data_IF_844558241714
#
_entry.id   IF_844558241714
#
_cell.length_a   1.000
_cell.length_b   1.000
_cell.length_c   1.000
_cell.angle_alpha   90.00
_cell.angle_beta   90.00
_cell.angle_gamma   90.00
#
_symmetry.space_group_name_H-M   'P 1'
#
loop_
_entity.id
_entity.type
_entity.pdbx_description
1 polymer ?
#
# COMPACT_ATOMS: atom_id res chain seq x y z
N UNK A 1 -18.93 22.90 -3.88
CA UNK A 1 -17.69 22.87 -3.92
C UNK A 1 -17.09 22.06 -5.17
N UNK A 2 -16.02 22.95 -6.36
CA UNK A 2 -15.40 21.89 -7.04
C UNK A 2 -14.47 20.67 -6.38
N UNK A 3 -14.77 19.72 -6.64
CA UNK A 3 -13.97 18.38 -6.29
C UNK A 3 -12.50 18.87 -6.25
N UNK A 4 -11.59 18.51 -5.76
CA UNK A 4 -10.43 18.39 -5.76
C UNK A 4 -10.04 17.53 -6.92
N UNK A 5 -9.23 17.27 -7.54
CA UNK A 5 -8.99 15.85 -9.00
C UNK A 5 -7.17 15.82 -8.40
N UNK A 6 -7.17 14.80 -7.96
CA UNK A 6 -5.79 14.20 -7.63
C UNK A 6 -5.47 13.39 -8.40
N UNK A 7 -4.08 13.62 -9.21
CA UNK A 7 -3.15 12.73 -10.10
C UNK A 7 -3.35 11.34 -9.65
N UNK A 8 -3.16 10.44 -10.49
CA UNK A 8 -2.91 8.89 -10.18
C UNK A 8 -2.22 8.36 -10.96
N UNK A 9 -0.72 8.13 -11.21
CA UNK A 9 -0.09 7.06 -12.27
C UNK A 9 0.13 5.98 -11.64
N UNK A 10 -0.18 5.12 -12.67
CA UNK A 10 -0.41 3.54 -12.43
C UNK A 10 1.49 3.28 -13.00
N UNK A 11 2.35 2.32 -12.20
CA UNK A 11 3.78 2.16 -12.90
C UNK A 11 3.08 0.50 -13.06
N UNK A 12 3.79 0.27 -14.39
CA UNK A 12 3.28 -1.41 -15.22
C UNK A 12 4.65 -2.06 -14.98
N UNK A 13 4.53 -3.32 -14.88
CA UNK A 13 5.61 -4.01 -15.27
C UNK A 13 4.64 -5.13 -16.40
N UNK A 14 5.49 -6.01 -17.02
CA UNK A 14 4.90 -6.96 -18.27
C UNK A 14 5.62 -8.08 -17.78
N UNK A 15 5.12 -9.07 -17.18
CA UNK A 15 5.48 -10.29 -16.99
C UNK A 15 4.17 -11.29 -17.53
N UNK A 16 5.00 -12.55 -18.39
CA UNK A 16 4.24 -13.29 -18.89
C UNK A 16 3.65 -13.01 -19.90
N UNK A 17 3.94 -11.72 -21.00
CA UNK A 17 2.53 -11.38 -21.85
C UNK A 17 1.82 -10.63 -21.05
N UNK A 18 1.48 -10.08 -19.95
CA UNK A 18 0.35 -9.50 -19.07
C UNK A 18 0.80 -8.03 -18.40
N UNK A 19 0.21 -7.28 -18.22
CA UNK A 19 0.76 -5.94 -17.46
C UNK A 19 -0.17 -5.66 -16.73
N UNK A 20 1.07 -6.17 -15.30
CA UNK A 20 0.29 -5.90 -13.87
C UNK A 20 0.89 -4.80 -13.38
N UNK A 21 -0.21 -4.03 -12.47
CA UNK A 21 0.28 -2.29 -12.04
C UNK A 21 1.14 -3.19 -10.72
N UNK A 22 2.66 -2.24 -10.45
CA UNK A 22 3.62 -3.02 -9.62
C UNK A 22 3.74 -1.50 -8.94
N UNK A 23 3.12 -0.53 -8.95
CA UNK A 23 2.97 0.52 -7.99
C UNK A 23 1.92 1.95 -8.49
N UNK A 24 1.65 2.74 -7.81
CA UNK A 24 0.87 3.78 -7.72
C UNK A 24 1.75 4.78 -7.29
N UNK A 25 1.51 5.77 -8.24
CA UNK A 25 2.23 7.09 -7.39
C UNK A 25 1.17 8.24 -7.61
N UNK A 26 0.80 8.71 -6.24
CA UNK A 26 -0.14 9.67 -6.16
C UNK A 26 0.84 11.19 -5.75
N UNK A 27 0.49 12.29 -7.08
CA UNK A 27 1.08 13.42 -6.38
C UNK A 27 2.37 13.32 -6.24
N UNK A 28 3.41 12.56 -6.97
CA UNK A 28 4.64 12.53 -6.55
C UNK A 28 5.34 11.41 -5.75
N UNK A 29 4.53 10.67 -4.81
CA UNK A 29 4.31 9.83 -3.87
C UNK A 29 4.09 7.96 -4.08
N UNK A 30 5.03 7.18 -4.29
CA UNK A 30 5.20 6.02 -4.68
C UNK A 30 4.63 5.29 -3.28
N UNK A 31 3.79 4.68 -3.68
CA UNK A 31 3.17 3.75 -2.84
C UNK A 31 3.94 2.79 -1.78
N UNK A 32 4.54 2.12 -3.18
CA UNK A 32 6.02 0.86 -2.81
C UNK A 32 6.68 1.41 -1.97
N UNK A 33 7.28 2.52 -2.16
CA UNK A 33 8.49 3.57 -1.22
C UNK A 33 8.36 3.47 -0.18
N UNK A 34 6.79 4.41 -0.33
CA UNK A 34 6.33 4.85 1.51
C UNK A 34 5.92 3.90 2.18
N UNK A 35 5.35 2.08 1.98
CA UNK A 35 5.63 1.10 2.64
C UNK A 35 6.97 0.73 3.13
N UNK A 36 7.97 0.99 1.70
CA UNK A 36 8.88 0.16 2.36
C UNK A 36 10.00 0.87 3.61
N UNK A 37 9.68 2.27 3.34
CA UNK A 37 10.44 3.28 4.33
C UNK A 37 9.49 3.22 5.55
N UNK A 38 7.88 2.74 5.61
CA UNK A 38 7.37 2.45 7.38
C UNK A 38 8.19 0.64 7.59
N UNK A 39 8.59 -0.27 6.58
CA UNK A 39 8.54 -1.53 6.84
C UNK A 39 9.91 -1.53 7.33
N UNK A 40 11.13 -0.76 6.70
CA UNK A 40 12.47 -0.34 7.48
C UNK A 40 12.38 -0.29 8.72
N UNK A 41 11.53 0.69 9.08
CA UNK A 41 11.18 1.65 10.08
C UNK A 41 11.32 0.34 11.38
N UNK A 42 9.85 -0.44 11.09
CA UNK A 42 9.79 -1.91 11.72
C UNK A 42 11.06 -3.31 11.79
N UNK A 43 11.39 -3.41 10.95
CA UNK A 43 12.46 -4.19 10.78
C UNK A 43 13.73 -3.94 11.93
N UNK A 44 14.03 -2.67 11.59
CA UNK A 44 14.80 -2.30 12.54
C UNK A 44 14.67 -2.31 13.99
N UNK A 45 13.52 -2.44 14.62
CA UNK A 45 13.27 -2.40 15.68
C UNK A 45 12.49 -3.50 16.25
N UNK A 46 11.82 -4.49 15.46
CA UNK A 46 10.99 -5.39 15.68
C UNK A 46 11.24 -6.59 14.87
N UNK A 47 11.88 -6.60 14.14
CA UNK A 47 12.00 -7.58 13.12
C UNK A 47 10.78 -8.15 12.43
N UNK A 48 11.30 -9.22 12.07
CA UNK A 48 10.13 -10.04 10.65
C UNK A 48 9.14 -10.13 11.29
N UNK A 49 9.01 -10.42 12.60
CA UNK A 49 7.77 -10.64 13.23
C UNK A 49 6.98 -9.58 13.67
N UNK A 50 7.98 -8.60 14.11
CA UNK A 50 6.69 -7.19 14.05
C UNK A 50 6.36 -6.75 12.69
N UNK A 51 7.07 -7.44 11.81
CA UNK A 51 6.55 -6.72 10.35
C UNK A 51 4.88 -7.23 9.77
N UNK A 52 5.32 -8.67 10.36
CA UNK A 52 3.52 -9.66 9.64
C UNK A 52 3.08 -9.42 10.66
N UNK A 53 3.07 -9.10 12.10
CA UNK A 53 2.05 -8.38 12.76
C UNK A 53 1.24 -7.35 12.19
N UNK A 54 2.23 -6.07 12.45
CA UNK A 54 1.38 -5.30 11.95
C UNK A 54 0.88 -4.96 10.14
N UNK A 55 1.51 -6.23 9.69
CA UNK A 55 0.39 -6.52 7.96
C UNK A 55 -1.04 -7.30 8.25
N UNK A 56 -1.01 -8.20 9.43
CA UNK A 56 -2.34 -8.74 10.09
C UNK A 56 -3.31 -7.97 10.33
N UNK A 57 -2.50 -6.86 11.23
CA UNK A 57 -3.82 -5.81 11.97
C UNK A 57 -3.96 -4.83 10.78
N UNK A 58 -3.07 -4.45 9.97
CA UNK A 58 -4.03 -3.78 9.15
C UNK A 58 -4.28 -4.33 8.01
N UNK A 59 -4.52 -5.66 7.39
CA UNK A 59 -5.22 -6.81 6.77
C UNK A 59 -6.98 -6.36 7.73
N UNK A 60 -7.04 -6.66 8.69
CA UNK A 60 -8.06 -7.10 9.91
C UNK A 60 -8.61 -5.28 9.70
N UNK A 61 -8.00 -4.29 9.89
CA UNK A 61 -8.51 -3.03 9.58
C UNK A 61 -9.44 -2.97 8.68
N UNK A 62 -8.67 -3.65 7.20
CA UNK A 62 -9.80 -2.76 5.90
C UNK A 62 -11.16 -4.13 6.19
N UNK A 63 -11.05 -5.45 6.70
CA UNK A 63 -11.82 -5.97 6.61
C UNK A 63 -13.55 -5.64 7.34
N UNK A 64 -12.69 -5.09 8.39
CA UNK A 64 -13.89 -4.33 9.62
C UNK A 64 -14.22 -2.95 9.10
N UNK A 65 -13.80 -1.81 7.93
CA UNK A 65 -14.44 -1.14 7.46
C UNK A 65 -15.32 -1.49 6.36
N UNK A 66 -14.92 -2.58 5.59
CA UNK A 66 -15.73 -3.17 4.65
C UNK A 66 -17.09 -4.29 5.26
N UNK A 67 -17.14 -4.62 6.59
CA UNK A 67 -18.11 -5.68 7.23
C UNK A 67 -19.22 -4.79 8.16
N UNK A 68 -18.62 -3.54 8.46
CA UNK A 68 -19.53 -2.11 8.92
C UNK A 68 -20.68 -1.48 8.20
N UNK A 69 -21.05 -2.53 6.88
CA UNK A 69 -22.10 -1.63 5.89
C UNK A 69 -22.84 -2.70 5.61
N UNK A 70 -23.19 -4.11 6.11
CA UNK A 70 -24.17 -5.00 6.50
C UNK A 70 -25.13 -4.99 7.63
#
# INVERSE_FOLDING_TARGET
>A
NKGVKIPVHYILNLNDSKWMVYDINIEGVSLVRNYMEQFKTILRKEKFAGLIKVLEEKNESFEVQSGAGK
#
